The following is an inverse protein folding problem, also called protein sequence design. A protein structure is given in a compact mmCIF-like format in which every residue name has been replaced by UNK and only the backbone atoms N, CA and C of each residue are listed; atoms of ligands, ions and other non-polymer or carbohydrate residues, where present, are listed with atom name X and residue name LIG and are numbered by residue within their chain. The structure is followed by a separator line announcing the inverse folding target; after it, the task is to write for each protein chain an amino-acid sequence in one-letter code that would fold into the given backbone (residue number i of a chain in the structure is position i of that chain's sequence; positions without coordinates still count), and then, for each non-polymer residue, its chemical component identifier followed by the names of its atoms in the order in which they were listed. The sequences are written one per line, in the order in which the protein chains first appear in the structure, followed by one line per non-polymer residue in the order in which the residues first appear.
data_IF_065789249316
#
_entry.id   IF_065789249316
#
_cell.length_a   1.000
_cell.length_b   1.000
_cell.length_c   1.000
_cell.angle_alpha   90.00
_cell.angle_beta   90.00
_cell.angle_gamma   90.00
#
_symmetry.space_group_name_H-M   'P 1'
#
loop_
_entity.id
_entity.type
_entity.pdbx_description
1 polymer ?
#
# COMPACT_ATOMS: atom_id res chain seq x y z
N UNK A 1 -19.27 -18.80 -4.28
CA UNK A 1 -18.25 -17.69 -5.20
C UNK A 1 -17.82 -16.95 -3.93
N UNK A 2 -16.49 -16.42 -3.66
CA UNK A 2 -16.69 -15.54 -3.25
C UNK A 2 -16.40 -13.54 -3.65
N UNK A 3 -17.14 -13.12 -2.33
CA UNK A 3 -17.13 -11.85 -2.89
C UNK A 3 -15.78 -10.74 -2.74
N UNK A 4 -15.83 -10.29 -4.37
CA UNK A 4 -14.67 -8.86 -4.48
C UNK A 4 -14.91 -7.38 -4.02
N UNK A 5 -13.93 -7.05 -3.34
CA UNK A 5 -14.28 -6.00 -3.33
C UNK A 5 -12.57 -5.00 -3.05
N UNK A 6 -13.06 -3.51 -2.61
CA UNK A 6 -11.75 -2.79 -2.31
C UNK A 6 -11.60 -2.45 -0.84
N UNK A 7 -10.68 -2.31 -0.37
CA UNK A 7 -10.52 -1.16 0.75
C UNK A 7 -9.28 -0.26 0.68
N UNK A 8 -9.67 1.00 1.39
CA UNK A 8 -8.71 2.20 1.49
C UNK A 8 -7.85 2.19 2.47
N UNK A 9 -6.85 3.08 2.48
CA UNK A 9 -6.00 3.63 3.39
C UNK A 9 -6.85 5.14 3.79
N UNK A 10 -6.64 5.97 4.30
CA UNK A 10 -6.24 7.26 4.55
C UNK A 10 -5.68 8.13 3.93
N UNK A 11 -5.39 8.82 3.27
CA UNK A 11 -4.32 9.91 2.75
C UNK A 11 -2.95 9.70 3.74
N UNK A 12 -2.27 9.39 3.38
CA UNK A 12 -0.49 9.29 3.75
C UNK A 12 -0.20 10.71 2.99
N UNK A 13 0.81 11.84 4.09
CA UNK A 13 1.05 12.94 3.23
C UNK A 13 2.31 13.16 4.30
N UNK A 14 3.19 13.94 3.77
CA UNK A 14 3.96 14.29 4.54
C UNK A 14 5.10 15.16 3.10
N UNK A 15 6.42 16.16 3.85
CA UNK A 15 7.25 16.39 2.93
C UNK A 15 8.79 16.36 3.95
N UNK A 16 9.50 15.54 3.69
CA UNK A 16 10.21 15.36 4.53
C UNK A 16 9.95 14.16 6.18
N UNK A 17 8.60 13.64 6.08
CA UNK A 17 8.43 12.80 6.78
C UNK A 17 8.20 11.67 6.30
N UNK A 18 7.85 11.03 7.58
CA UNK A 18 6.85 9.63 7.41
C UNK A 18 5.99 9.51 7.89
N UNK A 19 4.73 8.89 7.22
CA UNK A 19 3.90 8.74 8.17
C UNK A 19 3.27 7.30 7.26
N UNK A 20 2.21 6.59 8.58
CA UNK A 20 1.50 5.36 8.62
C UNK A 20 -0.05 5.38 8.47
N UNK A 21 -0.79 5.20 8.13
CA UNK A 21 -2.06 4.50 7.76
C UNK A 21 -2.20 3.42 7.74
N UNK A 22 -3.80 3.03 8.39
CA UNK A 22 -4.04 1.66 8.52
C UNK A 22 -5.50 1.28 7.96
N UNK A 23 -5.49 0.10 7.11
CA UNK A 23 -6.82 -0.45 6.31
C UNK A 23 -6.99 -1.28 7.48
N UNK A 24 -8.60 -1.48 8.15
CA UNK A 24 -9.33 -2.01 8.83
C UNK A 24 -10.19 -2.87 7.77
N UNK A 25 -9.97 -4.40 7.68
CA UNK A 25 -10.73 -5.36 7.48
C UNK A 25 -12.33 -5.28 8.23
N UNK A 26 -13.29 -4.49 7.11
CA UNK A 26 -14.57 -3.98 7.89
C UNK A 26 -15.83 -5.56 7.38
N UNK A 27 -15.56 -5.97 6.44
CA UNK A 27 -16.03 -7.13 5.86
C UNK A 27 -16.98 -8.31 6.51
N UNK A 28 -16.43 -8.53 7.26
CA UNK A 28 -16.85 -9.04 8.52
C UNK A 28 -16.31 -11.02 8.38
N UNK A 29 -15.85 -10.80 7.03
CA UNK A 29 -14.95 -12.20 6.71
C UNK A 29 -13.43 -12.44 7.01
N UNK A 30 -12.72 -13.20 6.99
CA UNK A 30 -11.60 -13.28 6.37
C UNK A 30 -11.31 -13.19 4.87
N UNK A 31 -10.80 -12.00 4.51
CA UNK A 31 -10.18 -11.69 3.38
C UNK A 31 -8.67 -11.87 2.36
N UNK A 32 -8.46 -12.36 1.34
CA UNK A 32 -7.17 -12.32 1.02
C UNK A 32 -7.10 -11.44 -0.45
N UNK A 33 -5.79 -10.68 0.11
CA UNK A 33 -5.49 -10.08 -0.78
C UNK A 33 -5.40 -10.11 -1.82
N UNK A 34 -5.67 -9.15 -3.55
CA UNK A 34 -5.71 -10.22 -4.65
C UNK A 34 -4.69 -8.88 -5.44
N UNK A 35 -4.48 -7.67 -5.11
CA UNK A 35 -4.61 -6.54 -5.50
C UNK A 35 -4.02 -5.49 -5.13
N UNK A 36 -2.90 -4.74 -4.89
CA UNK A 36 -2.70 -3.32 -4.26
C UNK A 36 -2.65 -2.12 -5.84
N UNK A 37 -2.71 -0.81 -4.85
CA UNK A 37 -2.52 -0.04 -5.92
C UNK A 37 -1.79 1.50 -5.13
N UNK A 38 -0.93 2.00 -5.38
CA UNK A 38 -0.81 3.72 -4.80
C UNK A 38 -2.01 4.42 -5.70
N UNK A 39 -2.79 5.42 -5.00
CA UNK A 39 -3.63 6.32 -6.29
C UNK A 39 -2.48 8.06 -4.88
N UNK A 40 -1.76 8.66 -6.38
CA UNK A 40 -0.88 9.29 -5.61
C UNK A 40 -2.18 10.94 -6.18
N UNK A 41 -1.93 11.80 -5.16
CA UNK A 41 -2.44 13.31 -5.41
C UNK A 41 -1.36 14.08 -5.82
N UNK A 42 -0.16 13.72 -5.24
CA UNK A 42 0.85 14.49 -5.63
C UNK A 42 2.21 13.55 -6.50
N UNK A 43 2.54 14.15 -7.37
CA UNK A 43 3.38 13.49 -8.25
C UNK A 43 4.84 13.55 -7.68
N UNK A 44 5.51 12.48 -7.32
CA UNK A 44 7.21 11.93 -7.11
C UNK A 44 8.02 11.82 -8.20
N UNK A 45 8.55 12.79 -8.69
CA UNK A 45 9.75 12.32 -9.50
C UNK A 45 10.88 10.86 -8.98
N UNK A 46 11.44 10.39 -10.04
CA UNK A 46 12.82 9.69 -9.23
C UNK A 46 13.44 10.18 -9.00
N UNK A 47 14.32 9.91 -7.96
CA UNK A 47 15.97 10.61 -7.22
C UNK A 47 16.54 9.44 -6.58
N UNK A 48 17.97 9.10 -6.53
CA UNK A 48 18.40 8.40 -6.19
C UNK A 48 19.06 8.49 -4.78
N UNK A 49 18.74 10.01 -4.30
CA UNK A 49 19.20 10.74 -3.11
C UNK A 49 18.00 11.26 -1.72
N UNK A 50 16.95 10.99 -2.67
CA UNK A 50 15.68 11.93 -2.20
C UNK A 50 14.33 11.21 -2.44
N UNK A 51 14.00 10.23 -1.87
CA UNK A 51 13.03 9.49 -2.36
C UNK A 51 11.66 8.58 -0.94
N UNK A 52 10.68 8.63 -1.25
CA UNK A 52 9.90 7.29 -0.70
C UNK A 52 9.78 6.37 -0.99
N UNK A 53 9.50 5.39 -0.05
CA UNK A 53 9.49 4.15 0.07
C UNK A 53 7.85 3.83 0.43
N UNK A 54 6.50 3.15 0.20
CA UNK A 54 5.61 3.00 0.49
C UNK A 54 5.41 1.51 0.55
N UNK A 55 5.39 0.92 1.94
CA UNK A 55 5.09 -0.55 2.30
C UNK A 55 3.92 -0.66 2.93
N UNK A 56 3.14 -1.97 2.21
CA UNK A 56 2.06 -2.11 2.61
C UNK A 56 2.28 -3.79 3.49
N UNK A 57 1.80 -3.78 5.01
CA UNK A 57 2.05 -5.14 5.62
C UNK A 57 1.14 -5.41 6.11
N UNK A 58 1.12 -6.97 6.47
CA UNK A 58 0.39 -7.91 7.65
C UNK A 58 1.26 -8.02 8.33
N UNK A 59 1.04 -7.22 10.11
CA UNK A 59 2.25 -7.72 10.80
C UNK A 59 3.35 -6.48 10.68
N UNK A 60 4.39 -7.84 10.71
CA UNK A 60 5.68 -7.81 10.07
C UNK A 60 6.13 -7.67 8.68
N UNK A 61 5.13 -8.76 8.04
CA UNK A 61 5.27 -9.02 6.69
C UNK A 61 4.94 -8.33 5.64
N UNK A 62 6.08 -7.91 4.35
CA UNK A 62 5.38 -7.13 3.27
C UNK A 62 4.52 -8.28 2.52
N UNK A 63 3.30 -7.11 2.55
CA UNK A 63 2.89 -7.89 1.10
C UNK A 63 2.95 -7.26 -0.16
N UNK A 64 3.35 -5.96 -0.32
CA UNK A 64 3.84 -5.25 -1.74
C UNK A 64 4.53 -3.92 -1.06
N UNK A 65 5.37 -3.23 -2.15
CA UNK A 65 6.55 -2.20 -1.74
C UNK A 65 6.31 -1.52 -3.35
N UNK A 66 6.83 -0.07 -2.91
CA UNK A 66 7.17 0.78 -3.82
C UNK A 66 7.61 1.90 -3.46
N UNK A 67 8.97 1.90 -4.69
CA UNK A 67 10.16 2.88 -4.41
C UNK A 67 10.01 4.00 -5.13
N UNK A 68 10.40 5.41 -4.94
CA UNK A 68 10.71 6.17 -5.81
C UNK A 68 12.21 6.72 -6.11
N UNK A 69 12.79 5.56 -5.75
CA UNK A 69 14.11 5.74 -5.96
C UNK A 69 14.50 5.17 -6.88
N UNK A 70 15.27 5.99 -7.82
CA UNK A 70 15.82 6.01 -9.00
C UNK A 70 16.75 4.45 -9.69
N UNK A 71 16.95 3.91 -8.61
CA UNK A 71 17.32 2.23 -8.86
C UNK A 71 16.24 1.54 -8.58
N UNK A 72 15.57 0.91 -9.05
CA UNK A 72 14.71 -0.21 -8.91
C UNK A 72 13.37 0.29 -8.68
N UNK A 73 13.39 1.92 -9.19
CA UNK A 73 11.69 2.26 -8.52
C UNK A 73 11.25 2.98 -9.56
N UNK A 74 10.46 3.37 -9.48
CA UNK A 74 9.52 4.81 -10.78
C UNK A 74 8.83 5.75 -10.04
N UNK A 75 8.25 6.75 -10.53
CA UNK A 75 8.04 7.89 -10.07
C UNK A 75 6.46 7.83 -10.32
N UNK A 76 5.56 8.33 -9.48
CA UNK A 76 3.86 8.53 -8.95
C UNK A 76 3.70 9.97 -9.75
N UNK A 77 2.87 9.52 -10.65
CA UNK A 77 1.89 10.97 -11.43
C UNK A 77 0.79 10.70 -10.69
N UNK A 78 0.63 12.33 -10.05
CA UNK A 78 -0.99 12.16 -9.73
C UNK A 78 -2.00 12.50 -10.52
N UNK A 79 -2.93 11.84 -10.26
CA UNK A 79 -4.09 10.85 -10.74
C UNK A 79 -4.21 9.89 -11.69
N UNK A 80 -2.67 9.26 -11.82
CA UNK A 80 -2.78 8.09 -12.36
C UNK A 80 -2.48 6.71 -11.35
N UNK A 81 -3.08 5.64 -10.94
CA UNK A 81 -3.07 4.86 -10.69
C UNK A 81 -1.58 3.53 -10.41
N UNK A 82 -0.72 3.64 -10.36
CA UNK A 82 0.00 2.75 -9.68
C UNK A 82 -0.26 1.56 -9.12
N UNK A 83 -0.33 0.40 -10.36
CA UNK A 83 -0.24 -1.06 -9.62
C UNK A 83 1.00 -1.73 -8.60
N UNK A 84 0.52 -2.43 -8.24
CA UNK A 84 1.95 -3.14 -7.20
C UNK A 84 2.28 -4.51 -7.31
N UNK A 85 3.23 -4.91 -7.46
CA UNK A 85 2.99 -6.54 -7.49
C UNK A 85 3.09 -6.83 -6.07
N UNK A 86 2.23 -7.91 -5.71
CA UNK A 86 2.63 -8.51 -4.63
C UNK A 86 3.44 -9.73 -4.70
N UNK A 87 3.96 -9.58 -3.41
CA UNK A 87 5.37 -9.88 -3.11
C UNK A 87 5.14 -11.33 -1.68
N UNK A 88 4.25 -10.77 -1.09
CA UNK A 88 3.82 -12.04 -0.55
C UNK A 88 3.14 -12.63 -0.49
N UNK A 89 3.58 -14.30 -0.01
CA UNK A 89 2.63 -15.27 -0.04
C UNK A 89 1.88 -15.99 1.18
N UNK A 90 0.95 -16.68 0.41
CA UNK A 90 0.19 -17.96 1.34
C UNK A 90 -0.65 -16.85 2.37
N UNK A 91 -0.21 -17.17 3.94
CA UNK A 91 -1.06 -16.33 4.47
C UNK A 91 -0.63 -15.13 5.12
N UNK A 92 0.13 -14.16 4.60
CA UNK A 92 0.86 -13.30 4.19
C UNK A 92 -0.53 -12.47 4.28
N UNK A 93 -1.12 -12.67 3.29
CA UNK A 93 -2.21 -11.83 2.23
C UNK A 93 -3.49 -12.22 2.76
N UNK A 94 -3.62 -13.32 3.67
CA UNK A 94 -5.00 -13.14 4.02
C UNK A 94 -5.18 -12.75 5.46
N UNK A 95 -5.93 -11.94 5.72
CA UNK A 95 -6.19 -10.96 6.57
C UNK A 95 -7.53 -11.50 7.39
N UNK A 96 -7.67 -11.76 8.61
CA UNK A 96 -8.82 -12.02 9.65
C UNK A 96 -9.95 -11.09 9.53
N UNK A 97 -10.75 -11.48 9.81
CA UNK A 97 -12.29 -10.55 10.28
C UNK A 97 -11.97 -9.08 11.17
N UNK A 98 -11.79 -8.19 11.03
CA UNK A 98 -11.49 -7.16 12.09
C UNK A 98 -10.23 -7.04 12.21
N UNK A 99 -9.20 -7.81 11.51
CA UNK A 99 -7.33 -7.84 11.17
C UNK A 99 -7.33 -6.16 10.62
N UNK A 100 -6.25 -5.72 10.64
CA UNK A 100 -6.05 -4.32 10.03
C UNK A 100 -4.32 -4.77 9.15
N UNK A 101 -4.22 -3.79 7.98
CA UNK A 101 -2.90 -3.67 7.42
C UNK A 101 -2.58 -2.61 7.55
N UNK A 102 -0.80 -2.54 7.71
CA UNK A 102 -0.48 -1.16 7.83
C UNK A 102 0.03 -0.60 6.53
N UNK A 103 0.23 0.46 6.49
CA UNK A 103 0.73 1.17 5.10
C UNK A 103 1.68 2.29 6.00
N UNK A 104 3.02 2.06 5.43
CA UNK A 104 4.19 3.26 5.55
C UNK A 104 4.71 3.75 4.42
N UNK A 105 4.77 5.13 4.73
CA UNK A 105 5.34 6.03 3.89
C UNK A 105 6.93 6.20 4.62
N UNK A 106 8.22 5.75 4.20
CA UNK A 106 9.71 6.08 5.08
C UNK A 106 10.13 6.88 3.80
N UNK A 107 10.91 7.87 4.39
CA UNK A 107 11.52 8.54 3.30
C UNK A 107 13.06 8.28 3.87
N UNK A 108 13.83 8.85 2.52
CA UNK A 108 15.20 8.93 2.58
C UNK A 108 15.78 10.24 2.25
N UNK A 109 17.13 11.04 2.80
CA UNK A 109 17.55 11.99 2.34
C UNK A 109 16.51 13.10 3.14
N UNK A 110 16.56 13.92 2.25
CA UNK A 110 15.61 14.97 2.28
C UNK A 110 13.70 14.60 1.88
N UNK A 111 13.85 13.88 1.50
CA UNK A 111 12.32 13.01 1.26
C UNK A 111 11.58 14.12 0.37
N UNK A 112 10.86 13.56 -0.49
CA UNK A 112 10.40 14.99 -1.47
C UNK A 112 8.58 15.00 -0.52
N UNK A 113 7.89 15.87 -1.01
CA UNK A 113 6.59 16.15 -0.31
C UNK A 113 6.12 14.51 -1.47
N UNK A 114 4.70 14.52 -0.76
CA UNK A 114 3.87 13.41 -0.91
C UNK A 114 2.56 13.50 -0.95
N UNK A 115 1.56 13.28 -1.33
CA UNK A 115 0.42 12.90 -0.88
C UNK A 115 -0.19 11.78 -1.58
N UNK A 116 -0.80 11.11 -1.58
CA UNK A 116 -1.24 9.30 -1.97
C UNK A 116 -2.15 8.23 -0.71
N UNK A 117 -3.20 7.50 -1.32
CA UNK A 117 -3.60 6.69 -0.53
C UNK A 117 -3.35 5.14 -1.10
N UNK A 118 -3.71 4.16 -0.55
CA UNK A 118 -4.00 2.88 -0.95
C UNK A 118 -4.76 2.10 -1.14
N UNK A 119 -4.68 1.61 -2.53
CA UNK A 119 -5.92 0.78 -2.54
C UNK A 119 -5.83 -0.76 -2.19
N UNK A 120 -6.66 -2.06 -1.61
CA UNK A 120 -6.34 -3.16 -1.52
C UNK A 120 -7.46 -3.80 -1.87
N UNK A 121 -7.10 -4.56 -3.18
CA UNK A 121 -8.41 -5.24 -3.50
C UNK A 121 -8.47 -7.30 -3.06
N UNK A 122 -9.80 -7.28 -2.71
CA UNK A 122 -9.42 -8.47 -2.42
C UNK A 122 -10.88 -9.76 -2.27
N UNK A 123 -10.41 -10.60 -2.23
CA UNK A 123 -11.40 -11.67 -2.40
C UNK A 123 -11.85 -12.18 -1.35
N UNK A 124 -13.07 -12.49 -1.03
CA UNK A 124 -13.68 -12.65 0.63
C UNK A 124 -12.96 -14.47 0.87
N UNK A 125 -12.50 -14.79 1.66
CA UNK A 125 -12.46 -16.15 1.88
C UNK A 125 -13.71 -16.95 2.82
N UNK A 126 -14.76 -17.54 2.60
CA UNK A 126 -15.68 -18.43 2.88
C UNK A 126 -15.09 -19.71 3.33
N UNK A 127 -15.69 -19.18 5.15
CA UNK A 127 -15.70 -20.80 5.71
C UNK A 127 -16.91 -21.74 5.08
N UNK A 128 -16.88 -23.03 4.57
CA UNK A 128 -17.89 -24.25 4.56
C UNK A 128 -18.75 -25.04 5.46
#
# INVERSE_FOLDING_TARGET
MADQGCLFSTVLAGTNATDTAFIHNQTGQKIRIIGVSIVPKTAVATNGSDYITTTIKNGSDTIAAHTTNSTGGSALAAGTVKDLSITGTGKVLEIDAGGVISVDVAEAGSGPAYSHYVSVKYAEIRSV
#
